data_IF_345796197387
#
_entry.id   IF_345796197387
#
_cell.length_a   1.000
_cell.length_b   1.000
_cell.length_c   1.000
_cell.angle_alpha   90.00
_cell.angle_beta   90.00
_cell.angle_gamma   90.00
#
_symmetry.space_group_name_H-M   'P 1'
#
loop_
_entity.id
_entity.type
_entity.pdbx_description
1 polymer ?
#
# COMPACT_ATOMS: atom_id res chain seq x y z
N UNK A 1 12.28 -57.15 -12.20
CA UNK A 1 11.20 -56.57 -11.78
C UNK A 1 11.95 -55.35 -11.60
N UNK A 2 11.42 -54.03 -11.97
CA UNK A 2 11.83 -52.79 -11.83
C UNK A 2 10.74 -51.81 -11.71
N UNK A 3 10.97 -51.36 -10.48
CA UNK A 3 9.53 -50.19 -9.65
C UNK A 3 10.54 -49.14 -10.19
N UNK A 4 9.57 -48.39 -11.41
CA UNK A 4 9.86 -46.86 -11.67
C UNK A 4 8.71 -46.43 -10.93
N UNK A 5 10.15 -45.43 -9.69
CA UNK A 5 8.90 -43.93 -9.17
C UNK A 5 8.92 -43.09 -10.22
N UNK A 6 7.64 -42.66 -10.29
CA UNK A 6 7.56 -41.20 -11.00
C UNK A 6 7.26 -39.84 -9.64
N UNK A 7 8.28 -39.48 -9.41
CA UNK A 7 8.77 -38.43 -9.20
C UNK A 7 7.46 -37.14 -9.53
N UNK A 8 6.25 -36.79 -8.87
CA UNK A 8 5.87 -35.94 -9.12
C UNK A 8 6.13 -34.53 -8.66
N UNK A 9 7.08 -33.91 -9.79
CA UNK A 9 7.54 -32.52 -9.38
C UNK A 9 6.45 -31.55 -9.61
N UNK A 10 5.75 -31.16 -8.54
CA UNK A 10 4.82 -30.05 -8.08
C UNK A 10 5.63 -28.85 -9.21
N UNK A 11 5.23 -28.24 -9.83
CA UNK A 11 5.67 -27.09 -10.76
C UNK A 11 5.01 -25.85 -10.04
N UNK A 12 5.76 -25.46 -9.12
CA UNK A 12 5.23 -24.44 -7.73
C UNK A 12 5.49 -22.88 -8.55
N UNK A 13 6.16 -22.68 -9.75
CA UNK A 13 7.19 -21.78 -10.15
C UNK A 13 6.18 -21.25 -11.22
N UNK A 14 5.29 -21.26 -11.70
CA UNK A 14 4.68 -20.10 -12.90
C UNK A 14 3.41 -19.52 -12.83
N UNK A 15 2.64 -19.27 -11.54
CA UNK A 15 1.56 -18.47 -11.25
C UNK A 15 1.63 -17.26 -10.78
N UNK A 16 2.92 -17.18 -10.40
CA UNK A 16 2.95 -15.79 -9.24
C UNK A 16 3.54 -14.47 -10.17
N UNK A 17 3.49 -14.60 -11.31
CA UNK A 17 4.05 -13.01 -12.25
C UNK A 17 3.13 -12.17 -12.35
N UNK A 18 2.09 -12.38 -11.85
CA UNK A 18 1.05 -10.89 -12.67
C UNK A 18 0.30 -10.20 -11.71
N UNK A 19 0.62 -10.19 -10.78
CA UNK A 19 -0.05 -9.36 -9.77
C UNK A 19 0.44 -8.82 -8.48
N UNK A 20 1.56 -7.75 -8.64
CA UNK A 20 2.21 -7.47 -7.53
C UNK A 20 0.52 -6.24 -7.32
N UNK A 21 0.78 -6.21 -6.71
CA UNK A 21 -0.83 -5.47 -6.12
C UNK A 21 -0.16 -4.21 -5.25
N UNK A 22 -0.17 -2.61 -5.73
CA UNK A 22 -0.29 -1.60 -4.82
C UNK A 22 -0.46 -1.63 -3.44
N UNK A 23 1.04 -1.66 -2.50
CA UNK A 23 0.52 -1.51 -1.25
C UNK A 23 -0.96 -0.91 -0.64
N UNK A 24 -1.26 -1.65 0.20
CA UNK A 24 -2.94 -1.09 1.29
C UNK A 24 -2.42 -0.38 2.30
N UNK A 25 -3.34 0.12 3.33
CA UNK A 25 -3.25 0.59 4.31
C UNK A 25 -2.51 -0.06 5.12
N UNK A 26 -2.83 -1.32 5.34
CA UNK A 26 -2.16 -2.34 6.54
C UNK A 26 -0.95 -2.21 6.37
N UNK A 27 -0.09 -2.18 4.83
CA UNK A 27 1.41 -2.42 4.38
C UNK A 27 1.92 -1.43 4.52
N UNK A 28 1.42 -0.21 4.35
CA UNK A 28 1.84 0.98 4.20
C UNK A 28 2.02 1.70 5.68
N UNK A 29 1.00 1.07 6.42
CA UNK A 29 1.12 1.45 7.66
C UNK A 29 2.40 0.93 8.70
N UNK A 30 2.64 -0.68 8.06
CA UNK A 30 3.79 -1.45 8.76
C UNK A 30 5.15 -0.63 8.58
N UNK A 31 5.37 -0.23 7.10
CA UNK A 31 6.34 0.25 6.73
C UNK A 31 6.23 1.88 7.15
N UNK A 32 5.32 2.69 7.69
CA UNK A 32 5.71 3.72 8.52
C UNK A 32 6.38 3.47 10.05
N UNK A 33 5.53 2.34 10.84
CA UNK A 33 5.98 2.00 11.83
C UNK A 33 7.68 1.36 12.02
N UNK A 34 8.03 1.09 10.75
CA UNK A 34 9.24 0.39 11.04
C UNK A 34 10.51 1.81 10.33
N UNK A 35 9.97 2.79 8.96
CA UNK A 35 10.54 3.52 8.85
C UNK A 35 10.90 4.72 10.46
N UNK A 36 9.50 5.24 10.80
CA UNK A 36 9.77 5.92 12.00
C UNK A 36 10.92 5.63 13.20
N UNK A 37 10.94 4.13 13.15
CA UNK A 37 11.67 3.66 14.02
C UNK A 37 13.19 3.62 13.77
N UNK A 38 13.49 3.63 12.40
CA UNK A 38 14.85 3.81 11.77
C UNK A 38 15.45 5.06 11.42
N UNK A 39 15.27 6.34 10.75
CA UNK A 39 14.99 7.36 10.22
C UNK A 39 14.25 9.18 11.36
N UNK A 40 13.65 8.40 12.24
CA UNK A 40 13.06 9.40 13.27
C UNK A 40 14.47 10.55 13.89
N UNK A 41 14.52 11.74 13.48
CA UNK A 41 15.33 12.27 14.05
C UNK A 41 16.73 12.43 13.22
N UNK A 42 16.88 11.57 12.69
CA UNK A 42 17.88 11.63 11.54
C UNK A 42 18.30 12.98 10.45
N UNK A 43 19.36 14.11 10.47
CA UNK A 43 19.57 14.63 9.73
C UNK A 43 19.69 14.49 8.42
N UNK A 44 19.32 15.07 7.18
CA UNK A 44 19.47 14.30 5.99
C UNK A 44 20.63 15.17 5.27
N UNK A 45 21.95 14.14 5.23
CA UNK A 45 23.17 15.32 5.10
C UNK A 45 23.60 15.41 3.71
N UNK A 46 23.12 14.42 2.95
CA UNK A 46 23.25 14.88 1.46
C UNK A 46 21.49 14.02 0.94
N UNK A 47 21.61 14.04 -0.38
CA UNK A 47 20.33 13.88 -0.96
C UNK A 47 21.11 13.00 -3.01
N UNK A 48 20.70 12.33 -3.42
CA UNK A 48 21.28 11.91 -4.54
C UNK A 48 19.46 11.58 -5.53
N UNK A 49 19.29 12.22 -6.74
CA UNK A 49 18.08 12.17 -7.36
C UNK A 49 18.53 11.65 -8.58
N UNK A 50 18.48 10.33 -8.68
CA UNK A 50 19.20 9.35 -10.31
C UNK A 50 17.54 9.59 -11.36
N UNK A 51 16.33 9.47 -10.88
CA UNK A 51 15.30 9.56 -11.87
C UNK A 51 14.53 10.92 -11.51
N UNK A 52 14.58 12.22 -12.06
CA UNK A 52 13.96 13.42 -11.77
C UNK A 52 12.37 13.30 -11.72
N UNK A 53 11.80 12.25 -12.41
CA UNK A 53 10.52 12.37 -12.69
C UNK A 53 9.58 11.77 -11.50
N UNK A 54 10.48 11.37 -10.23
CA UNK A 54 9.66 10.63 -9.35
C UNK A 54 9.68 11.67 -8.20
N UNK A 55 10.51 12.86 -8.31
CA UNK A 55 10.30 14.10 -7.38
C UNK A 55 9.52 15.13 -8.15
N UNK A 56 9.23 15.21 -9.36
CA UNK A 56 8.44 16.15 -10.61
C UNK A 56 6.94 16.33 -10.48
N UNK A 57 6.15 15.66 -9.98
CA UNK A 57 4.55 15.71 -9.60
C UNK A 57 4.58 14.58 -9.41
N UNK A 58 2.84 14.26 -9.81
CA UNK A 58 2.52 12.48 -9.42
C UNK A 58 1.15 13.03 -10.69
N UNK A 59 0.93 11.22 -10.66
CA UNK A 59 0.40 11.29 -11.88
C UNK A 59 0.65 10.64 -13.21
N UNK A 60 0.05 11.06 -13.82
CA UNK A 60 0.41 11.16 -15.58
C UNK A 60 1.01 12.09 -16.29
N UNK A 61 0.99 13.50 -15.64
CA UNK A 61 1.66 14.10 -15.80
C UNK A 61 2.94 14.91 -15.69
N UNK A 62 3.53 13.85 -14.97
CA UNK A 62 4.89 13.86 -14.33
C UNK A 62 6.49 14.02 -15.47
N UNK A 63 6.76 15.29 -15.97
CA UNK A 63 7.77 15.04 -16.97
C UNK A 63 9.20 14.91 -16.22
N UNK A 64 9.99 14.52 -16.47
CA UNK A 64 11.66 14.24 -16.05
C UNK A 64 12.34 15.92 -15.95
N UNK A 65 12.61 16.41 -14.91
CA UNK A 65 13.04 17.76 -14.72
C UNK A 65 14.42 17.54 -13.87
N UNK A 66 15.21 18.33 -14.06
CA UNK A 66 16.71 17.96 -13.86
C UNK A 66 16.20 19.55 -12.65
N UNK A 67 15.80 20.64 -13.09
CA UNK A 67 15.66 21.65 -12.35
C UNK A 67 15.09 21.63 -10.72
N UNK A 68 13.45 20.84 -11.52
CA UNK A 68 12.92 20.21 -9.76
C UNK A 68 13.57 19.54 -9.03
N UNK A 69 14.75 18.34 -9.51
CA UNK A 69 15.10 17.04 -9.05
C UNK A 69 16.61 18.37 -7.88
N UNK A 70 17.12 19.08 -8.53
CA UNK A 70 18.03 20.44 -8.01
C UNK A 70 17.00 20.65 -6.73
N UNK A 71 16.20 21.51 -7.26
CA UNK A 71 15.24 21.91 -5.75
C UNK A 71 15.19 21.21 -5.37
N UNK A 72 14.31 19.86 -5.33
CA UNK A 72 14.31 18.87 -4.43
C UNK A 72 15.24 18.86 -3.42
N UNK A 73 16.47 18.37 -3.46
CA UNK A 73 17.25 17.80 -3.18
C UNK A 73 17.89 19.25 -2.19
N UNK A 74 17.78 20.55 -2.98
CA UNK A 74 18.04 21.85 -1.96
C UNK A 74 17.38 22.24 -0.82
N UNK A 75 15.82 21.85 -0.55
CA UNK A 75 15.23 22.10 -0.15
C UNK A 75 14.88 21.04 1.50
N UNK A 76 15.83 19.79 1.06
CA UNK A 76 15.68 18.46 2.08
C UNK A 76 16.81 18.80 2.88
N UNK A 77 17.71 19.23 2.02
CA UNK A 77 19.38 18.61 2.42
C UNK A 77 19.19 19.69 4.32
N UNK A 78 20.18 18.85 5.01
CA UNK A 78 19.96 20.17 6.32
C UNK A 78 18.93 19.35 6.87
N UNK A 79 18.15 19.78 6.55
CA UNK A 79 16.77 18.96 7.60
C UNK A 79 16.61 17.65 8.64
N UNK A 80 16.37 17.69 9.48
CA UNK A 80 15.77 16.46 10.31
C UNK A 80 14.44 16.12 9.97
N UNK A 81 14.19 14.66 9.91
CA UNK A 81 12.91 14.04 9.79
C UNK A 81 12.82 13.84 10.82
N UNK A 82 11.74 14.60 11.58
CA UNK A 82 11.02 14.29 12.89
C UNK A 82 9.80 13.63 13.53
N UNK A 83 9.10 13.25 11.94
CA UNK A 83 8.50 11.81 12.34
C UNK A 83 8.24 11.29 10.88
N UNK A 84 7.89 10.18 10.81
CA UNK A 84 6.88 9.34 9.48
C UNK A 84 5.71 9.38 9.61
N UNK A 85 4.57 9.76 9.07
CA UNK A 85 3.38 9.58 9.29
C UNK A 85 3.03 8.86 8.04
N UNK A 86 0.99 8.53 8.01
CA UNK A 86 0.35 8.11 7.35
C UNK A 86 -0.65 8.40 6.74
N UNK A 87 -1.52 9.27 5.82
CA UNK A 87 -2.22 9.34 5.35
C UNK A 87 -2.63 8.75 4.40
N UNK A 88 -4.04 7.99 4.38
CA UNK A 88 -4.21 6.39 3.24
C UNK A 88 -3.01 5.87 3.29
N UNK A 89 -2.76 5.87 1.42
CA UNK A 89 -2.01 4.85 1.01
C UNK A 89 -0.33 5.36 0.74
N UNK A 90 -0.49 6.80 1.32
CA UNK A 90 0.90 7.70 1.56
C UNK A 90 1.36 7.63 2.62
N UNK A 91 2.84 7.60 2.74
CA UNK A 91 3.79 8.19 4.11
C UNK A 91 3.96 9.52 3.80
N UNK A 92 4.44 10.12 4.97
CA UNK A 92 4.65 12.00 5.19
C UNK A 92 5.63 11.81 6.14
N UNK A 93 7.08 12.09 5.69
CA UNK A 93 7.92 12.29 6.15
C UNK A 93 8.22 14.23 6.53
N UNK A 94 7.61 14.21 7.80
CA UNK A 94 7.84 15.51 8.60
C UNK A 94 9.28 15.92 8.40
N UNK A 95 9.82 16.89 8.06
CA UNK A 95 10.97 18.20 8.50
C UNK A 95 10.53 19.17 9.49
N UNK A 96 11.96 19.30 9.91
CA UNK A 96 12.54 20.16 11.35
C UNK A 96 12.18 21.21 10.88
N UNK A 97 12.05 22.18 9.86
CA UNK A 97 11.29 23.66 9.19
C UNK A 97 10.06 23.42 9.09
N UNK A 98 8.86 22.31 9.51
CA UNK A 98 7.74 22.55 8.76
C UNK A 98 7.29 21.99 7.60
N UNK A 99 8.30 21.94 6.73
CA UNK A 99 8.24 21.32 5.66
C UNK A 99 7.93 19.51 5.65
N UNK A 100 7.67 19.14 4.44
CA UNK A 100 7.02 17.83 4.28
C UNK A 100 7.33 17.12 2.89
N UNK A 101 7.88 15.64 3.09
CA UNK A 101 8.26 14.76 1.87
C UNK A 101 6.74 13.64 1.81
N UNK A 102 6.01 13.94 0.52
CA UNK A 102 4.85 12.87 0.38
C UNK A 102 5.36 11.71 -0.14
N UNK A 103 5.13 10.61 -0.02
CA UNK A 103 5.66 9.27 -0.57
C UNK A 103 4.59 8.42 -1.61
N UNK A 104 4.27 8.20 -2.31
CA UNK A 104 3.35 7.26 -2.81
C UNK A 104 3.94 6.05 -3.51
N UNK A 105 4.22 4.82 -2.50
CA UNK A 105 5.05 3.41 -3.41
C UNK A 105 4.62 3.30 -4.60
N UNK A 106 2.93 3.48 -4.93
CA UNK A 106 2.68 2.66 -6.15
C UNK A 106 2.82 1.09 -5.83
N UNK A 107 2.90 0.45 -7.10
CA UNK A 107 3.02 -0.81 -7.37
C UNK A 107 4.61 -1.69 -6.87
N UNK A 108 5.63 -0.54 -6.83
CA UNK A 108 7.20 -1.57 -6.73
C UNK A 108 7.90 -0.83 -6.00
N UNK A 109 7.60 0.57 -4.83
CA UNK A 109 8.37 1.66 -4.40
C UNK A 109 8.57 0.19 -3.23
N UNK A 110 9.99 0.96 -2.92
CA UNK A 110 10.42 0.18 -2.00
C UNK A 110 11.39 1.21 -1.29
N UNK A 111 11.33 1.10 0.39
CA UNK A 111 12.75 1.72 1.07
C UNK A 111 13.43 0.64 1.45
N UNK A 112 14.77 0.77 1.21
CA UNK A 112 15.89 -0.15 2.45
C UNK A 112 16.75 1.44 3.02
N UNK A 113 16.83 0.90 4.36
CA UNK A 113 17.92 1.39 5.28
C UNK A 113 18.78 1.02 5.45
N UNK A 114 19.99 0.97 5.33
CA UNK A 114 21.59 0.77 5.99
C UNK A 114 22.28 1.22 6.97
N UNK A 115 21.95 1.05 8.24
CA UNK A 115 22.45 1.83 9.12
C UNK A 115 24.45 1.98 8.61
N UNK A 116 24.92 3.10 9.42
CA UNK A 116 26.47 3.06 9.46
C UNK A 116 27.24 2.14 9.92
N UNK A 117 26.97 1.72 11.41
CA UNK A 117 27.50 0.89 11.90
C UNK A 117 26.99 -0.67 11.48
N UNK A 118 27.82 -1.43 11.85
CA UNK A 118 27.98 -2.52 11.69
C UNK A 118 26.73 -3.22 11.62
N UNK A 119 25.70 -2.97 11.09
CA UNK A 119 24.05 -4.12 11.07
C UNK A 119 23.84 -4.91 9.94
N UNK A 120 22.63 -5.52 9.95
CA UNK A 120 21.91 -5.83 8.81
C UNK A 120 21.03 -4.31 8.15
N UNK A 121 21.27 -4.43 7.21
CA UNK A 121 20.53 -3.34 5.85
C UNK A 121 19.02 -3.61 6.61
N UNK A 122 17.67 -2.63 6.26
CA UNK A 122 16.82 -3.22 6.56
C UNK A 122 15.63 -2.61 5.58
N UNK A 123 14.90 -3.23 5.12
CA UNK A 123 14.37 -3.44 3.93
C UNK A 123 13.31 -3.83 3.95
N UNK A 124 12.18 -3.00 3.00
CA UNK A 124 10.54 -2.64 3.20
C UNK A 124 9.57 -1.97 2.08
N UNK A 125 8.57 -2.67 1.71
CA UNK A 125 8.17 -2.29 0.45
C UNK A 125 8.22 -3.84 -0.32
N UNK A 126 8.09 -3.77 -1.96
CA UNK A 126 8.42 -4.57 -2.73
C UNK A 126 9.72 -5.17 -3.08
N UNK A 127 9.63 -6.14 -2.71
CA UNK A 127 11.23 -7.05 -3.17
C UNK A 127 11.23 -7.36 -4.12
N UNK A 128 12.28 -7.17 -4.78
CA UNK A 128 12.65 -7.47 -6.01
C UNK A 128 13.48 -9.01 -6.13
N UNK A 129 13.18 -10.24 -6.15
CA UNK A 129 13.79 -11.09 -6.16
C UNK A 129 15.82 -11.10 -6.21
N UNK A 130 16.42 -10.52 -6.21
CA UNK A 130 17.48 -10.32 -6.30
C UNK A 130 18.07 -10.27 -4.65
N UNK A 131 17.98 -11.23 -3.98
CA UNK A 131 18.26 -10.97 -2.33
C UNK A 131 19.79 -10.80 -2.41
N UNK A 132 20.56 -10.62 -2.87
CA UNK A 132 21.68 -10.03 -3.21
C UNK A 132 22.19 -8.63 -3.83
N UNK A 133 21.74 -8.07 -3.78
CA UNK A 133 21.80 -6.94 -4.77
C UNK A 133 23.01 -5.47 -4.31
N UNK A 134 24.11 -5.37 -4.58
CA UNK A 134 24.28 -4.31 -3.46
C UNK A 134 23.63 -3.21 -4.00
N UNK A 135 24.03 -2.46 -2.68
CA UNK A 135 22.94 -0.68 -2.68
C UNK A 135 24.33 0.16 -3.13
N UNK A 136 23.66 1.22 -3.95
CA UNK A 136 22.48 1.63 -4.57
C UNK A 136 22.66 0.45 -5.94
N UNK A 137 21.84 0.15 -6.51
CA UNK A 137 21.33 -0.78 -7.27
C UNK A 137 20.79 -0.20 -8.76
N UNK A 138 20.32 -0.28 -9.84
CA UNK A 138 20.19 0.37 -10.61
C UNK A 138 18.57 0.66 -10.58
N UNK A 139 17.94 0.24 -9.65
CA UNK A 139 16.05 0.69 -9.00
C UNK A 139 16.38 1.27 -7.53
N UNK A 140 17.65 1.87 -7.09
CA UNK A 140 17.99 3.14 -6.36
C UNK A 140 18.00 4.37 -6.73
N UNK A 141 16.46 4.94 -7.07
CA UNK A 141 16.07 5.84 -7.85
C UNK A 141 16.92 6.97 -7.05
N UNK A 142 16.49 7.29 -5.23
CA UNK A 142 16.53 8.50 -4.59
C UNK A 142 17.66 8.00 -3.63
N UNK A 143 18.11 8.56 -3.02
CA UNK A 143 19.18 8.11 -2.25
C UNK A 143 19.46 9.12 -1.07
N UNK A 144 19.01 9.03 -0.26
CA UNK A 144 19.38 10.19 1.34
C UNK A 144 20.38 9.32 2.32
N UNK A 145 21.72 10.25 1.86
CA UNK A 145 22.34 9.93 3.52
C UNK A 145 22.05 10.91 4.56
N UNK A 146 21.72 10.17 5.39
CA UNK A 146 21.16 10.21 6.74
C UNK A 146 22.43 10.06 7.51
N UNK A 147 22.48 10.55 9.30
CA UNK A 147 23.33 11.10 10.07
C UNK A 147 23.80 9.43 11.08
N UNK A 148 23.05 8.55 10.67
CA UNK A 148 22.96 7.06 10.92
C UNK A 148 23.15 6.14 10.31
N UNK A 149 22.72 6.55 8.84
CA UNK A 149 23.01 5.72 7.58
C UNK A 149 22.37 6.51 6.30
N UNK A 150 21.88 5.65 5.73
CA UNK A 150 21.42 5.64 4.40
C UNK A 150 20.43 5.09 3.80
N UNK A 151 19.16 5.96 3.95
CA UNK A 151 17.71 5.89 2.78
C UNK A 151 17.45 5.84 1.62
N UNK A 152 17.57 4.24 0.82
CA UNK A 152 17.71 4.43 -0.56
C UNK A 152 16.07 4.14 -0.94
N UNK A 153 15.44 4.60 -1.69
CA UNK A 153 14.33 4.74 -2.14
C UNK A 153 14.81 4.03 -3.51
N UNK A 154 13.75 2.66 -4.04
CA UNK A 154 13.93 1.62 -5.55
C UNK A 154 12.84 1.48 -5.49
N UNK A 155 12.65 1.75 -7.14
CA UNK A 155 11.37 1.36 -7.40
C UNK A 155 11.37 0.95 -9.21
N UNK A 156 11.41 -0.22 -9.49
CA UNK A 156 11.58 -0.75 -10.65
C UNK A 156 10.79 -0.52 -11.62
N UNK A 157 9.24 -0.45 -11.49
CA UNK A 157 8.38 -0.09 -12.01
C UNK A 157 8.24 1.52 -11.91
N UNK A 158 8.82 2.41 -11.87
CA UNK A 158 9.08 3.87 -11.66
C UNK A 158 7.57 4.84 -11.45
N UNK A 159 6.95 4.05 -10.33
CA UNK A 159 5.32 4.83 -10.78
C UNK A 159 5.19 5.10 -9.59
N UNK A 160 6.21 4.97 -8.41
CA UNK A 160 6.12 5.91 -7.04
C UNK A 160 6.49 7.29 -7.32
N UNK A 161 6.20 8.01 -6.34
CA UNK A 161 6.95 9.29 -6.17
C UNK A 161 7.02 10.17 -4.76
N UNK A 162 8.04 10.80 -4.38
CA UNK A 162 8.46 11.85 -3.38
C UNK A 162 8.53 13.30 -3.83
N UNK A 163 7.07 14.19 -3.03
CA UNK A 163 6.84 15.43 -3.65
C UNK A 163 7.00 16.08 -2.23
N UNK A 164 7.97 17.31 -2.66
CA UNK A 164 8.39 18.07 -1.26
C UNK A 164 7.43 19.37 -1.32
N UNK A 165 6.70 19.49 0.44
CA UNK A 165 6.07 20.29 0.25
C UNK A 165 5.87 21.60 1.33
N UNK A 166 5.77 22.77 1.23
CA UNK A 166 7.05 23.60 1.81
C UNK A 166 6.05 23.81 3.42
N UNK A 167 5.10 23.07 3.43
CA UNK A 167 4.33 23.29 5.20
C UNK A 167 3.23 22.35 5.21
N UNK A 168 2.48 21.74 5.76
CA UNK A 168 1.67 20.82 6.27
C UNK A 168 0.89 21.47 5.40
N UNK A 169 -0.03 22.93 5.44
CA UNK A 169 -1.13 23.30 5.18
C UNK A 169 -1.15 23.12 3.07
N UNK A 170 0.07 23.78 2.58
CA UNK A 170 0.46 22.94 1.38
C UNK A 170 -0.02 21.45 0.85
N UNK A 171 0.49 21.06 2.12
CA UNK A 171 0.32 19.29 1.95
C UNK A 171 -1.24 18.58 2.09
N UNK A 172 -1.81 19.35 3.03
CA UNK A 172 -2.82 18.97 2.79
C UNK A 172 -3.98 19.43 1.51
N UNK A 173 -3.49 20.88 1.33
CA UNK A 173 -4.33 21.00 -0.03
C UNK A 173 -3.89 20.11 -1.67
N UNK A 174 -2.98 19.69 -1.36
CA UNK A 174 -2.33 18.71 -2.43
C UNK A 174 -3.61 18.44 -2.83
N UNK A 175 -3.54 18.18 -4.77
CA UNK A 175 -4.48 17.03 -5.36
C UNK A 175 -4.36 15.78 -4.25
N UNK A 176 -3.61 15.44 -4.39
CA UNK A 176 -3.68 14.03 -3.61
C UNK A 176 -4.47 13.69 -2.13
N UNK A 177 -4.13 14.48 -1.75
CA UNK A 177 -4.78 14.40 -0.03
C UNK A 177 -6.17 15.14 0.11
N UNK A 178 -6.29 16.18 -0.82
CA UNK A 178 -7.72 16.80 -0.47
C UNK A 178 -8.73 16.31 -1.01
N UNK A 179 -8.65 15.22 -1.98
CA UNK A 179 -9.68 14.60 -1.93
C UNK A 179 -10.26 13.20 -1.31
N UNK A 180 -9.39 12.81 -0.69
CA UNK A 180 -9.32 11.59 0.17
C UNK A 180 -10.18 11.87 1.00
N UNK A 181 -11.33 10.70 1.69
CA UNK A 181 -12.31 10.55 2.42
C UNK A 181 -11.69 10.19 4.20
N UNK A 182 -12.29 9.86 5.20
CA UNK A 182 -11.61 9.82 6.44
C UNK A 182 -11.10 8.36 6.44
N UNK A 183 -9.71 8.46 7.37
CA UNK A 183 -9.60 7.11 8.11
C UNK A 183 -10.17 5.82 8.18
N UNK A 184 -10.30 4.75 7.95
CA UNK A 184 -10.94 4.23 8.24
C UNK A 184 -10.89 3.66 10.38
N UNK A 185 -9.80 3.80 10.96
CA UNK A 185 -9.87 3.91 12.40
C UNK A 185 -9.76 5.26 13.07
N UNK A 186 -10.04 6.48 11.91
CA UNK A 186 -10.07 7.48 12.73
C UNK A 186 -11.39 7.73 13.45
N UNK A 187 -11.83 8.96 14.02
CA UNK A 187 -12.93 9.43 14.65
C UNK A 187 -14.03 10.17 13.64
N UNK A 188 -13.72 10.36 12.25
CA UNK A 188 -14.53 10.93 11.56
C UNK A 188 -15.07 9.98 10.57
N UNK A 189 -14.66 8.55 10.84
CA UNK A 189 -15.34 7.26 10.09
C UNK A 189 -16.31 7.06 10.72
N UNK A 190 -17.30 7.10 10.75
CA UNK A 190 -18.58 7.24 11.87
C UNK A 190 -19.42 6.15 10.59
N UNK A 191 -20.85 5.17 11.59
CA UNK A 191 -21.66 4.40 10.70
C UNK A 191 -22.27 5.59 9.53
N UNK A 192 -23.13 6.72 10.59
CA UNK A 192 -23.69 7.55 10.16
C UNK A 192 -22.95 8.67 8.63
N UNK A 193 -21.83 8.46 8.60
CA UNK A 193 -20.51 9.29 7.71
C UNK A 193 -21.38 8.40 6.14
N UNK A 194 -20.95 7.18 6.89
CA UNK A 194 -20.57 6.04 6.13
C UNK A 194 -22.29 5.72 5.28
N UNK A 195 -22.66 5.32 5.52
CA UNK A 195 -24.30 5.43 5.35
C UNK A 195 -24.53 6.55 4.16
N UNK A 196 -24.58 7.84 5.06
CA UNK A 196 -24.22 9.21 3.88
C UNK A 196 -23.91 9.39 2.68
N UNK A 197 -22.47 8.85 2.62
CA UNK A 197 -21.75 8.69 1.71
C UNK A 197 -21.24 7.83 0.54
N UNK A 198 -22.23 6.63 1.11
CA UNK A 198 -22.82 5.23 0.22
C UNK A 198 -23.87 5.71 -0.23
N UNK A 199 -25.03 6.44 0.38
CA UNK A 199 -26.62 6.54 -0.30
C UNK A 199 -26.33 7.79 -1.50
N UNK A 200 -24.97 8.60 -1.21
CA UNK A 200 -25.11 9.74 -2.56
C UNK A 200 -24.48 9.35 -3.60
N UNK A 201 -23.83 8.02 -4.00
CA UNK A 201 -23.07 7.45 -4.81
C UNK A 201 -23.86 6.21 -5.61
N UNK A 202 -23.89 6.21 -7.22
CA UNK A 202 -24.37 5.25 -8.17
C UNK A 202 -23.65 4.61 -8.82
N UNK A 203 -22.73 4.01 -7.86
CA UNK A 203 -21.86 3.13 -8.52
C UNK A 203 -21.28 1.54 -7.85
N UNK A 204 -20.68 0.94 -8.50
CA UNK A 204 -20.76 -0.70 -7.34
C UNK A 204 -19.63 -0.29 -6.59
N UNK A 205 -19.98 -1.14 -5.58
CA UNK A 205 -19.67 -1.30 -4.13
C UNK A 205 -17.82 -1.24 -4.18
N UNK A 206 -17.66 -1.88 -4.48
CA UNK A 206 -16.34 -2.40 -5.00
C UNK A 206 -15.19 -1.10 -5.78
N UNK A 207 -15.90 -0.32 -6.60
CA UNK A 207 -15.98 0.74 -7.15
C UNK A 207 -15.35 2.30 -6.15
N UNK A 208 -17.17 2.20 -5.67
CA UNK A 208 -17.12 2.93 -4.54
C UNK A 208 -15.65 3.26 -3.32
N UNK A 209 -15.25 2.13 -3.12
CA UNK A 209 -14.22 1.54 -1.97
C UNK A 209 -12.98 2.10 -2.37
N UNK A 210 -12.68 1.49 -3.66
CA UNK A 210 -11.31 1.71 -4.14
C UNK A 210 -11.16 2.93 -4.52
N UNK A 211 -12.03 4.21 -4.50
CA UNK A 211 -12.02 5.47 -4.91
C UNK A 211 -11.28 6.36 -3.77
N UNK A 212 -11.72 5.93 -2.91
CA UNK A 212 -10.62 6.58 -1.71
C UNK A 212 -11.19 7.98 -1.03
N UNK A 213 -12.25 8.01 -1.56
CA UNK A 213 -13.42 9.61 -1.30
C UNK A 213 -14.20 9.00 -0.21
N UNK A 214 -14.52 7.92 0.18
CA UNK A 214 -15.41 7.46 1.05
C UNK A 214 -15.03 6.73 1.94
N UNK A 215 -13.85 5.89 2.16
CA UNK A 215 -12.77 5.70 2.99
C UNK A 215 -11.44 5.41 2.16
N UNK A 216 -10.70 5.50 2.86
CA UNK A 216 -9.13 5.50 2.93
C UNK A 216 -8.30 4.23 3.03
N UNK A 217 -7.76 3.75 2.05
CA UNK A 217 -6.80 2.63 2.40
C UNK A 217 -7.09 1.36 2.12
N UNK A 218 -8.28 1.02 1.54
CA UNK A 218 -9.02 -0.24 0.99
C UNK A 218 -8.30 -0.36 -0.16
N UNK A 219 -8.04 -1.40 -1.15
CA UNK A 219 -7.53 -1.44 -2.30
C UNK A 219 -8.13 -3.06 -2.61
N UNK A 220 -7.57 -3.82 -3.63
CA UNK A 220 -7.80 -4.40 -4.35
C UNK A 220 -7.81 -5.95 -3.20
N UNK A 221 -6.75 -6.35 -2.61
CA UNK A 221 -7.07 -7.13 -1.10
C UNK A 221 -8.50 -6.92 -0.15
N UNK A 222 -8.56 -5.69 0.34
CA UNK A 222 -9.15 -5.36 1.59
C UNK A 222 -10.92 -5.38 1.24
N UNK A 223 -10.90 -5.10 -0.01
CA UNK A 223 -12.33 -4.56 -0.68
C UNK A 223 -13.06 -5.70 -0.64
N UNK A 224 -12.45 -7.03 -1.44
CA UNK A 224 -12.77 -8.46 -1.62
C UNK A 224 -12.95 -8.85 -0.33
N UNK A 225 -12.34 -8.94 0.67
CA UNK A 225 -12.26 -9.42 1.98
C UNK A 225 -13.47 -8.85 2.37
N UNK A 226 -13.50 -7.72 2.79
CA UNK A 226 -14.35 -6.74 3.56
C UNK A 226 -16.22 -6.89 3.11
N UNK A 227 -15.81 -7.28 1.85
CA UNK A 227 -17.51 -7.48 1.09
C UNK A 227 -17.85 -9.09 1.45
N UNK A 228 -16.52 -10.04 1.75
CA UNK A 228 -16.68 -11.05 2.14
C UNK A 228 -17.60 -11.47 3.26
N UNK A 229 -16.64 -10.22 4.31
CA UNK A 229 -16.98 -10.83 5.51
C UNK A 229 -18.47 -10.12 5.71
N UNK A 230 -18.82 -8.74 5.14
CA UNK A 230 -20.14 -8.40 5.40
C UNK A 230 -21.38 -9.09 4.75
N UNK A 231 -20.88 -10.03 3.93
CA UNK A 231 -22.10 -11.26 3.35
C UNK A 231 -22.30 -10.33 2.05
N UNK A 232 -22.14 -9.47 1.35
CA UNK A 232 -22.44 -7.91 0.30
C UNK A 232 -21.49 -8.42 -0.87
N UNK A 233 -22.53 -8.56 -1.89
CA UNK A 233 -21.92 -8.36 -3.34
C UNK A 233 -20.80 -7.30 -3.71
N UNK A 234 -19.77 -7.31 -3.93
CA UNK A 234 -19.26 -6.27 -4.53
C UNK A 234 -19.56 -5.51 -5.92
N UNK A 235 -20.55 -6.01 -6.54
CA UNK A 235 -21.02 -5.29 -7.74
C UNK A 235 -22.20 -4.42 -7.36
N UNK A 236 -22.80 -4.73 -6.09
CA UNK A 236 -24.37 -4.09 -5.73
C UNK A 236 -23.75 -2.77 -6.17
N UNK A 237 -25.06 -1.65 -6.66
CA UNK A 237 -25.19 -0.24 -6.46
C UNK A 237 -25.05 0.09 -5.31
N UNK A 238 -23.99 0.83 -5.04
CA UNK A 238 -24.42 1.59 -3.31
C UNK A 238 -24.92 2.17 -2.94
N UNK A 239 -26.04 3.24 -3.41
CA UNK A 239 -27.30 3.56 -2.89
C UNK A 239 -28.37 2.17 -3.11
N UNK A 240 -28.27 1.32 -3.49
CA UNK A 240 -28.83 0.48 -3.11
C UNK A 240 -29.20 -0.56 -1.89
N UNK A 241 -27.94 -0.34 -1.26
CA UNK A 241 -27.53 -0.79 0.21
C UNK A 241 -28.68 -1.07 1.24
N UNK A 242 -28.98 -1.60 1.94
CA UNK A 242 -30.01 -1.76 2.75
C UNK A 242 -28.67 -1.37 4.05
N UNK A 243 -29.65 -0.39 5.53
CA UNK A 243 -28.75 -0.24 6.27
C UNK A 243 -27.98 -1.16 7.20
N UNK A 244 -28.63 -2.20 7.26
CA UNK A 244 -27.70 -3.39 7.68
C UNK A 244 -26.33 -3.93 7.22
N UNK A 245 -26.45 -4.16 6.04
CA UNK A 245 -25.23 -3.95 4.99
C UNK A 245 -24.17 -3.42 4.87
N UNK A 246 -24.88 -2.30 5.29
CA UNK A 246 -23.57 -0.80 5.53
C UNK A 246 -23.27 -1.16 7.17
N UNK A 247 -24.05 -1.19 7.76
CA UNK A 247 -23.62 -1.50 8.90
C UNK A 247 -22.41 -2.60 9.29
N UNK A 248 -23.03 -3.47 8.58
CA UNK A 248 -22.23 -5.21 8.37
C UNK A 248 -20.43 -4.41 7.86
N UNK A 249 -20.70 -3.63 6.34
CA UNK A 249 -19.57 -3.56 5.66
C UNK A 249 -18.63 -2.78 6.97
N UNK A 250 -19.31 -1.74 7.20
CA UNK A 250 -18.34 -0.79 8.43
C UNK A 250 -17.88 -1.48 9.38
N UNK A 251 -18.15 -2.49 9.94
CA UNK A 251 -17.75 -3.27 11.01
C UNK A 251 -16.98 -4.14 10.64
N UNK A 252 -16.60 -4.79 9.52
CA UNK A 252 -15.90 -5.26 8.43
C UNK A 252 -14.45 -4.86 8.71
N UNK A 253 -14.60 -3.89 7.71
CA UNK A 253 -13.54 -2.68 7.78
C UNK A 253 -12.71 -2.27 8.66
N UNK A 254 -13.51 -1.91 9.96
CA UNK A 254 -12.78 -1.61 11.37
C UNK A 254 -12.64 -3.00 12.56
N UNK A 255 -13.16 -4.13 11.78
CA UNK A 255 -11.96 -5.47 12.25
C UNK A 255 -10.60 -5.77 10.92
N UNK A 256 -11.36 -6.22 9.78
CA UNK A 256 -10.06 -6.68 9.23
C UNK A 256 -8.86 -5.61 9.26
N UNK A 257 -9.06 -4.40 9.46
CA UNK A 257 -7.85 -3.35 8.84
C UNK A 257 -6.82 -3.69 10.05
N UNK A 258 -7.07 -3.76 11.31
CA UNK A 258 -6.32 -3.24 12.72
C UNK A 258 -5.95 -4.60 12.34
N UNK A 259 -6.54 -5.72 12.23
CA UNK A 259 -6.33 -7.21 12.07
C UNK A 259 -4.76 -7.70 11.43
N UNK A 260 -4.99 -6.99 9.62
CA UNK A 260 -3.71 -7.02 9.00
C UNK A 260 -2.59 -6.27 9.33
N UNK A 261 -3.21 -4.92 10.44
CA UNK A 261 -1.50 -4.17 10.64
C UNK A 261 -0.94 -5.29 11.08
N UNK A 262 -1.64 -5.74 12.21
CA UNK A 262 -1.05 -6.57 13.72
C UNK A 262 -0.36 -8.02 13.20
N UNK A 263 -0.89 -8.63 11.81
CA UNK A 263 -0.20 -9.69 11.06
C UNK A 263 1.00 -9.23 9.90
N UNK A 264 1.05 -7.47 10.03
CA UNK A 264 2.12 -7.29 9.04
C UNK A 264 1.82 -7.28 7.47
N UNK A 265 0.85 -6.81 7.50
CA UNK A 265 -0.30 -7.12 6.08
C UNK A 265 0.01 -8.30 5.44
N UNK A 266 -0.64 -8.30 4.30
CA UNK A 266 -0.70 -9.06 2.71
C UNK A 266 0.36 -8.94 2.17
N UNK A 267 1.74 -10.04 2.28
CA UNK A 267 3.02 -10.38 1.84
C UNK A 267 2.41 -11.10 0.59
N UNK A 268 1.83 -10.57 -0.35
CA UNK A 268 1.37 -11.23 -1.58
C UNK A 268 2.79 -11.16 -2.52
N UNK A 269 3.69 -12.13 -2.86
CA UNK A 269 4.37 -12.06 -3.50
C UNK A 269 5.85 -11.31 -3.05
N UNK A 270 5.86 -10.38 -3.11
CA UNK A 270 7.28 -9.92 -3.18
C UNK A 270 7.11 -8.72 -1.61
N UNK A 271 5.76 -8.53 -1.14
CA UNK A 271 6.20 -7.58 -0.28
C UNK A 271 6.71 -7.86 0.99
N UNK A 272 7.92 -6.93 1.84
CA UNK A 272 8.29 -7.33 3.11
C UNK A 272 8.65 -6.14 4.29
N UNK A 273 8.20 -6.73 5.33
CA UNK A 273 8.42 -5.47 6.47
C UNK A 273 9.91 -4.95 6.70
N UNK A 274 10.20 -4.09 7.24
CA UNK A 274 11.53 -3.28 7.47
C UNK A 274 11.89 -4.02 8.14
N UNK A 275 11.69 -5.65 9.05
CA UNK A 275 12.24 -6.54 9.73
C UNK A 275 12.95 -7.81 9.00
N UNK A 276 12.88 -7.51 7.61
CA UNK A 276 13.09 -8.69 6.72
C UNK A 276 12.05 -9.95 6.55
N UNK A 277 10.73 -9.69 7.49
CA UNK A 277 9.34 -10.43 8.15
C UNK A 277 8.75 -10.20 6.66
N UNK A 278 7.70 -11.45 6.72
CA UNK A 278 6.63 -11.26 5.85
C UNK A 278 5.60 -10.96 6.51
N UNK A 279 4.65 -10.29 6.22
CA UNK A 279 3.09 -9.89 6.51
C UNK A 279 2.89 -11.82 6.54
N UNK A 280 1.57 -11.96 7.52
CA UNK A 280 0.71 -13.49 7.61
C UNK A 280 -0.52 -13.06 7.26
N UNK A 281 -0.70 -12.06 6.73
CA UNK A 281 -2.38 -12.00 6.70
C UNK A 281 -2.99 -12.56 5.05
N UNK A 282 -2.02 -12.69 4.12
CA UNK A 282 -2.21 -13.29 2.99
C UNK A 282 -2.70 -15.02 3.25
N UNK A 283 -2.60 -15.15 4.26
CA UNK A 283 -2.87 -17.03 4.90
C UNK A 283 -4.24 -16.88 5.21
N UNK A 284 -4.76 -15.42 5.45
CA UNK A 284 -6.09 -15.37 6.16
C UNK A 284 -7.07 -14.87 5.32
N UNK A 285 -6.35 -15.03 3.97
CA UNK A 285 -7.19 -14.70 3.07
C UNK A 285 -8.56 -15.75 2.53
N UNK A 286 -9.66 -14.91 2.69
CA UNK A 286 -11.39 -15.91 2.64
C UNK A 286 -11.53 -16.08 0.50
N UNK A 287 -11.42 -14.87 0.08
CA UNK A 287 -11.71 -14.41 -0.83
C UNK A 287 -10.59 -14.44 -2.16
N UNK A 288 -9.36 -13.23 -1.70
CA UNK A 288 -8.72 -12.67 -2.53
C UNK A 288 -7.57 -13.89 -2.77
N UNK A 289 -7.67 -13.79 -4.26
CA UNK A 289 -6.67 -14.67 -4.63
C UNK A 289 -6.91 -16.03 -5.07
N UNK A 290 -8.39 -16.56 -4.43
CA UNK A 290 -8.85 -18.06 -4.34
C UNK A 290 -9.68 -17.90 -5.51
N UNK A 291 -9.75 -18.02 -6.97
CA UNK A 291 -11.03 -18.03 -7.34
C UNK A 291 -10.68 -19.39 -7.84
N UNK A 292 -12.17 -20.47 -7.84
CA UNK A 292 -12.38 -21.63 -8.38
C UNK A 292 -12.45 -22.50 -7.13
N UNK A 293 -11.65 -21.59 -6.06
CA UNK A 293 -11.49 -22.83 -4.26
C UNK A 293 -12.81 -22.79 -4.19
N UNK A 294 -12.92 -23.82 -3.12
CA UNK A 294 -14.31 -23.95 -2.21
C UNK A 294 -14.42 -22.81 -1.07
N UNK A 295 -15.75 -22.01 -1.35
CA UNK A 295 -15.92 -21.10 -0.20
C UNK A 295 -15.39 -21.44 1.52
N UNK A 296 -15.19 -20.34 1.96
CA UNK A 296 -14.62 -21.54 3.50
C UNK A 296 -15.79 -21.62 4.42
N UNK A 297 -17.47 -21.05 3.71
CA UNK A 297 -18.56 -20.88 4.49
C UNK A 297 -19.30 -22.19 3.56
N UNK A 298 -19.40 -21.87 2.94
CA UNK A 298 -20.74 -22.58 1.79
C UNK A 298 -20.13 -24.03 1.31
N UNK A 299 -18.86 -23.79 1.03
CA UNK A 299 -18.17 -24.34 0.03
C UNK A 299 -18.37 -24.94 -1.29
N UNK A 300 -19.30 -23.81 -1.96
CA UNK A 300 -19.40 -23.48 -3.38
C UNK A 300 -17.98 -22.79 -3.65
N UNK A 301 -17.70 -23.48 -5.52
CA UNK A 301 -16.89 -22.80 -6.16
C UNK A 301 -16.55 -21.00 -6.17
N UNK A 302 -15.87 -20.43 -5.61
CA UNK A 302 -15.90 -18.77 -5.64
C UNK A 302 -15.70 -18.70 -7.05
N UNK A 303 -16.15 -17.25 -6.91
CA UNK A 303 -16.50 -16.78 -8.48
C UNK A 303 -15.59 -15.72 -9.03
N UNK A 304 -15.11 -15.39 -10.25
CA UNK A 304 -14.19 -14.44 -10.50
C UNK A 304 -15.24 -13.44 -11.52
N UNK A 305 -14.80 -12.30 -11.27
CA UNK A 305 -15.34 -11.02 -12.29
C UNK A 305 -14.33 -10.35 -11.97
N UNK A 306 -14.75 -8.74 -13.13
CA UNK A 306 -13.78 -7.57 -13.31
C UNK A 306 -14.85 -6.39 -13.61
N UNK A 307 -14.32 -5.66 -11.65
CA UNK A 307 -14.81 -4.40 -11.71
C UNK A 307 -13.68 -3.70 -11.10
N UNK A 308 -14.06 -2.98 -12.05
CA UNK A 308 -13.32 -1.16 -11.66
C UNK A 308 -11.91 -1.55 -12.44
N UNK A 309 -12.15 -2.23 -13.58
CA UNK A 309 -10.67 -3.22 -13.82
C UNK A 309 -9.81 -3.57 -13.50
N UNK A 310 -10.45 -4.30 -12.31
CA UNK A 310 -9.47 -5.06 -10.75
C UNK A 310 -10.37 -6.31 -11.19
N UNK A 311 -9.74 -8.00 -11.17
CA UNK A 311 -10.17 -8.96 -10.94
C UNK A 311 -10.76 -9.05 -9.35
N UNK A 312 -12.10 -9.50 -9.13
CA UNK A 312 -12.79 -9.22 -8.05
C UNK A 312 -13.36 -11.01 -7.77
N UNK A 313 -12.99 -11.51 -6.60
CA UNK A 313 -13.12 -13.12 -6.33
C UNK A 313 -14.13 -12.72 -5.09
N UNK A 314 -15.37 -13.54 -4.88
CA UNK A 314 -16.59 -13.32 -4.19
C UNK A 314 -17.36 -14.72 -4.06
N UNK A 315 -18.23 -14.68 -3.17
CA UNK A 315 -19.02 -16.00 -2.82
C UNK A 315 -20.24 -15.28 -3.91
N UNK A 316 -20.78 -16.38 -4.41
CA UNK A 316 -22.03 -15.95 -4.95
C UNK A 316 -23.34 -16.72 -4.07
N UNK A 317 -23.17 -17.71 -3.32
CA UNK A 317 -24.23 -17.91 -2.78
C UNK A 317 -24.27 -17.15 -1.39
N UNK A 318 -22.81 -16.76 -0.68
CA UNK A 318 -22.88 -16.16 0.97
C UNK A 318 -22.90 -14.36 0.35
N UNK A 319 -22.99 -13.91 -0.98
CA UNK A 319 -22.61 -12.57 -1.01
C UNK A 319 -24.19 -12.14 -1.60
N UNK A 320 -24.99 -11.40 -1.27
CA UNK A 320 -26.22 -11.06 -1.57
C UNK A 320 -26.09 -9.52 -2.17
#
# INVERSE_FOLDING_TARGET
MKITGHETRFFYSDFYHTLSDMPELPEVENLRIGLEREIKNQKILSAEVRLPKLVSGTGNKRKASKAKAAEFISVVVGRKITAVERRAKNLIFKLSDGSAILVHLKMSGQFVYKPNKKGKSVEGGHFSNESNVSLPSKHSHIIFKLTDGTLFYNDARTFGYLIYYKNLAALNNSETLKKLGPEPLGKEFTLKYFESALATKKKNLKSALLGQEIVVGLGNIYVDEVCFIAGVNPARITNTLKPEEVEKLYNAIRKILPHAIKLGGSSVATYMLLDESRGNFAREHKVYGKDGDPCVSCKKPLSKRTLAGRTTVFCKNCQK
#
